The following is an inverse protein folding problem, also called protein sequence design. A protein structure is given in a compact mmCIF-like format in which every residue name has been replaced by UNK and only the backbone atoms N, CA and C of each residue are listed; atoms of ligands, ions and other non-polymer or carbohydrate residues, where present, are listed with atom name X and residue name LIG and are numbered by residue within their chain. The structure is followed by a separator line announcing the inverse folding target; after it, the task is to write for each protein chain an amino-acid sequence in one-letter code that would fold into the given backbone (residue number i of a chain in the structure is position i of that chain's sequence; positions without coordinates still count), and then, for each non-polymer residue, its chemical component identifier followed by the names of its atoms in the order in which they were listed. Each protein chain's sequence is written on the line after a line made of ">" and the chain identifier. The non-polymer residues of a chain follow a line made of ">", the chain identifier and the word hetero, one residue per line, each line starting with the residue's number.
data_IF_116061055445
#
_entry.id   IF_116061055445
#
_cell.length_a   1.000
_cell.length_b   1.000
_cell.length_c   1.000
_cell.angle_alpha   90.00
_cell.angle_beta   90.00
_cell.angle_gamma   90.00
#
_symmetry.space_group_name_H-M   'P 1'
#
loop_
_entity.id
_entity.type
_entity.pdbx_description
1 polymer ?
#
# COMPACT_ATOMS: atom_id res chain seq x y z
N UNK A 1 -9.54 -0.52 -4.17
CA UNK A 1 -8.21 0.27 -4.53
C UNK A 1 -7.34 -0.21 -6.14
N UNK A 2 -8.18 0.24 -6.85
CA UNK A 2 -8.06 0.21 -8.20
C UNK A 2 -6.81 1.13 -8.77
N UNK A 3 -5.95 -0.35 -9.89
CA UNK A 3 -4.99 0.71 -10.18
C UNK A 3 -4.10 -0.67 -11.17
N UNK A 4 -3.48 -1.71 -9.61
CA UNK A 4 -3.25 -2.77 -9.87
C UNK A 4 -3.68 -4.34 -10.61
N UNK A 5 -5.06 -3.95 -10.15
CA UNK A 5 -6.50 -4.29 -11.46
C UNK A 5 -7.31 -3.66 -11.28
N UNK A 6 -8.15 -3.59 -12.06
CA UNK A 6 -9.34 -3.13 -11.81
C UNK A 6 -10.57 -3.10 -11.02
N UNK A 7 -10.65 -4.51 -10.74
CA UNK A 7 -11.03 -5.28 -9.20
C UNK A 7 -10.07 -5.25 -8.06
N UNK A 8 -9.21 -4.43 -8.25
CA UNK A 8 -8.23 -4.97 -6.71
C UNK A 8 -8.52 -4.15 -5.28
N UNK A 9 -8.70 -4.52 -4.62
CA UNK A 9 -9.16 -4.54 -3.09
C UNK A 9 -8.30 -4.71 -1.80
N UNK A 10 -8.42 -3.48 -1.31
CA UNK A 10 -7.70 -3.65 -0.15
C UNK A 10 -8.42 -3.13 1.37
N UNK A 11 -8.16 -4.08 2.44
CA UNK A 11 -9.12 -4.30 3.38
C UNK A 11 -8.41 -3.34 5.20
N UNK A 12 -9.19 -2.75 5.63
CA UNK A 12 -8.65 -2.18 6.80
C UNK A 12 -9.81 -2.64 8.19
N UNK A 13 -8.60 -2.66 9.10
CA UNK A 13 -9.44 -3.05 10.17
C UNK A 13 -8.97 -2.04 11.40
N UNK A 14 -10.31 -1.35 11.35
CA UNK A 14 -9.67 0.24 12.71
C UNK A 14 -9.62 -0.65 13.99
N UNK A 15 -9.91 -1.21 14.57
CA UNK A 15 -9.89 -1.90 15.74
C UNK A 15 -8.76 -2.25 16.16
N UNK A 16 -7.92 -2.68 15.70
CA UNK A 16 -6.57 -3.09 15.53
C UNK A 16 -5.49 -2.32 15.02
N UNK A 17 -6.10 -1.55 14.32
CA UNK A 17 -5.19 -0.58 12.90
C UNK A 17 -3.97 -1.33 12.30
N UNK A 18 -5.06 -2.57 10.88
CA UNK A 18 -4.57 -4.01 10.89
C UNK A 18 -4.82 -3.42 9.07
N UNK A 19 -3.96 -2.96 8.29
CA UNK A 19 -4.17 -2.46 6.71
C UNK A 19 -3.66 -3.92 6.04
N UNK A 20 -4.05 -4.24 5.65
CA UNK A 20 -4.25 -5.57 4.39
C UNK A 20 -4.27 -4.58 2.80
N UNK A 21 -2.87 -4.62 2.11
CA UNK A 21 -3.35 -3.70 0.60
C UNK A 21 -3.16 -4.29 -0.21
N UNK A 22 -3.26 -5.10 -0.20
CA UNK A 22 -3.18 -5.97 -1.78
C UNK A 22 -1.84 -6.13 -2.43
N UNK A 23 -1.58 -6.22 -3.44
CA UNK A 23 -0.89 -5.72 -4.69
C UNK A 23 -0.41 -4.23 -5.07
N UNK A 24 -1.70 -3.48 -4.49
CA UNK A 24 -0.84 -1.73 -4.53
C UNK A 24 0.65 -1.78 -4.51
N UNK A 25 1.03 -2.46 -3.60
CA UNK A 25 2.13 -2.41 -2.78
C UNK A 25 2.98 -3.43 -2.52
N UNK A 26 4.56 -3.89 -2.79
CA UNK A 26 5.17 -4.61 -2.46
C UNK A 26 5.89 -4.47 -1.40
N UNK A 27 6.38 -5.25 -0.14
CA UNK A 27 7.40 -5.56 0.49
C UNK A 27 8.76 -6.65 0.75
N UNK A 28 9.08 -7.07 -0.44
CA UNK A 28 9.84 -8.67 -0.44
C UNK A 28 11.15 -8.15 -0.21
N UNK A 29 11.11 -7.40 -0.51
CA UNK A 29 13.56 -6.71 -0.46
C UNK A 29 13.21 -5.53 0.53
N UNK A 30 12.20 -4.22 0.32
CA UNK A 30 11.90 -3.31 0.34
C UNK A 30 10.58 -3.12 0.02
N UNK A 31 10.08 -2.03 0.68
CA UNK A 31 8.63 -1.77 0.31
C UNK A 31 8.92 -0.66 -1.09
N UNK A 32 8.01 -0.89 -2.33
CA UNK A 32 8.26 -0.69 -3.22
C UNK A 32 6.54 -0.58 -3.94
N UNK A 33 6.83 0.33 -5.24
CA UNK A 33 5.32 -0.16 -5.67
C UNK A 33 5.46 -0.83 -6.62
N UNK A 34 4.54 -1.70 -7.29
CA UNK A 34 4.41 -2.84 -7.93
C UNK A 34 5.04 -3.10 -9.06
N UNK A 35 5.57 -4.09 -10.04
CA UNK A 35 6.03 -4.09 -10.81
C UNK A 35 5.14 -3.42 -12.25
N UNK A 36 5.72 -2.65 -12.99
CA UNK A 36 4.86 -1.82 -14.30
C UNK A 36 4.12 -2.37 -15.25
N UNK A 37 4.67 -3.46 -15.23
CA UNK A 37 4.40 -4.37 -16.00
C UNK A 37 3.03 -5.51 -15.70
N UNK A 38 2.77 -5.34 -14.23
CA UNK A 38 1.83 -6.25 -13.39
C UNK A 38 1.20 -5.23 -13.16
N UNK A 39 0.95 -4.14 -13.45
CA UNK A 39 -0.07 -2.58 -13.41
C UNK A 39 -0.70 -2.46 -14.14
N UNK A 40 -1.94 -2.34 -14.00
CA UNK A 40 -3.23 -1.96 -15.28
C UNK A 40 -3.50 -0.79 -15.41
N UNK A 41 -3.17 0.10 -14.31
CA UNK A 41 -3.12 1.57 -14.41
C UNK A 41 -1.85 2.53 -13.24
N UNK A 42 -1.01 2.72 -13.52
CA UNK A 42 0.41 3.15 -12.55
C UNK A 42 -0.54 4.03 -11.66
N UNK A 43 -1.15 5.55 -12.41
CA UNK A 43 -1.48 6.45 -11.95
C UNK A 43 -2.56 6.16 -10.96
N UNK A 44 -3.49 5.57 -10.99
CA UNK A 44 -4.59 4.93 -10.46
C UNK A 44 -3.83 4.42 -9.22
N UNK A 45 -3.18 3.31 -9.09
CA UNK A 45 -2.43 2.82 -8.36
C UNK A 45 -2.09 3.61 -7.22
N UNK A 46 -1.05 4.63 -7.74
CA UNK A 46 -1.00 6.45 -6.95
C UNK A 46 -1.77 6.56 -6.50
N UNK A 47 -3.17 7.09 -6.68
CA UNK A 47 -4.26 7.44 -6.20
C UNK A 47 -4.82 6.23 -5.01
N UNK A 48 -4.97 5.08 -5.29
CA UNK A 48 -5.25 4.04 -4.14
C UNK A 48 -4.21 4.23 -2.94
N UNK A 49 -2.79 3.96 -3.44
CA UNK A 49 -1.49 4.33 -2.24
C UNK A 49 -2.17 5.26 -1.13
N UNK A 50 -2.29 6.47 -1.82
CA UNK A 50 -2.59 7.77 -1.57
C UNK A 50 -3.54 7.57 0.00
N UNK A 51 -4.71 7.21 -0.40
CA UNK A 51 -5.60 7.08 0.06
C UNK A 51 -5.50 5.69 1.20
N UNK A 52 -5.01 4.84 1.14
CA UNK A 52 -3.82 3.81 2.31
C UNK A 52 -3.11 4.44 3.23
N UNK A 53 -2.37 5.15 2.65
CA UNK A 53 -1.18 6.41 3.51
C UNK A 53 -1.77 7.18 4.60
N UNK A 54 -3.10 7.29 4.78
CA UNK A 54 -3.92 8.46 5.19
C UNK A 54 -4.61 7.59 6.57
N UNK A 55 -4.63 6.21 6.04
CA UNK A 55 -4.84 5.17 7.27
C UNK A 55 -3.65 5.16 8.64
N UNK A 56 -4.01 5.66 9.92
CA UNK A 56 -3.12 5.43 10.95
C UNK A 56 -3.33 3.84 10.92
N UNK A 57 -2.69 3.22 10.54
CA UNK A 57 -1.91 1.54 10.57
C UNK A 57 -1.01 1.21 11.01
N UNK A 58 -0.87 0.70 12.55
CA UNK A 58 -0.18 -0.04 12.83
C UNK A 58 0.41 -1.10 12.28
N UNK A 59 -0.29 -1.81 11.35
CA UNK A 59 0.35 -3.32 10.89
C UNK A 59 -0.18 -2.92 9.73
N UNK A 60 1.03 -2.73 8.40
CA UNK A 60 0.57 -3.24 6.84
C UNK A 60 1.12 -4.77 6.60
N UNK A 61 0.10 -5.31 6.19
CA UNK A 61 0.57 -6.33 5.66
C UNK A 61 -0.09 -5.88 3.98
N UNK A 62 1.00 -6.88 2.88
CA UNK A 62 0.89 -6.90 1.58
C UNK A 62 0.45 -8.24 0.98
N UNK A 63 0.37 -8.30 -0.87
CA UNK A 63 0.00 -9.67 -0.88
C UNK A 63 1.25 -10.26 -1.06
N UNK A 64 2.42 -9.89 -1.20
CA UNK A 64 3.52 -10.01 -1.51
C UNK A 64 4.91 -9.57 -0.57
N UNK A 65 5.77 -10.24 0.12
CA UNK A 65 6.49 -9.88 1.39
C UNK A 65 5.91 -9.35 2.75
N UNK A 66 6.69 -9.38 3.19
CA UNK A 66 6.76 -9.54 5.24
C UNK A 66 5.88 -7.87 5.05
N UNK A 67 4.78 -8.25 6.58
CA UNK A 67 4.01 -7.12 7.40
C UNK A 67 5.67 -6.13 7.60
N UNK A 68 4.89 -4.82 7.38
CA UNK A 68 5.54 -4.10 8.07
C UNK A 68 4.95 -3.57 9.50
N UNK A 69 5.71 -4.24 10.91
CA UNK A 69 4.98 -3.48 12.58
C UNK A 69 6.18 -3.41 13.31
N UNK A 70 6.37 -2.27 14.19
CA UNK A 70 4.95 -1.45 14.09
C UNK A 70 4.79 -0.54 13.21
N UNK A 71 3.68 0.22 13.34
CA UNK A 71 3.87 1.75 12.55
C UNK A 71 4.01 2.16 11.30
N UNK A 72 3.60 0.82 11.03
CA UNK A 72 2.89 0.76 9.62
C UNK A 72 2.62 1.74 8.68
N UNK A 73 1.69 2.62 9.10
CA UNK A 73 1.29 3.46 8.99
C UNK A 73 1.97 5.12 8.30
N UNK A 74 2.50 4.84 9.18
CA UNK A 74 4.14 6.13 8.98
C UNK A 74 5.09 6.11 8.02
N UNK A 75 5.21 4.68 7.56
CA UNK A 75 6.48 3.77 6.61
C UNK A 75 5.59 4.08 5.57
N UNK A 76 4.28 3.93 5.48
CA UNK A 76 3.65 4.02 4.26
C UNK A 76 3.99 5.76 3.84
N UNK A 77 2.84 6.30 4.59
CA UNK A 77 2.89 7.96 4.57
C UNK A 77 4.66 8.52 4.08
N UNK A 78 5.19 7.96 5.14
CA UNK A 78 6.68 8.42 4.38
C UNK A 78 7.56 8.13 2.93
N UNK A 79 7.15 7.27 2.70
CA UNK A 79 6.98 6.31 1.33
C UNK A 79 6.53 6.44 0.00
N UNK A 80 5.18 7.19 0.91
CA UNK A 80 4.13 7.99 -0.01
C UNK A 80 5.00 9.43 -0.74
N UNK A 81 5.69 10.13 0.48
CA UNK A 81 6.13 11.44 0.17
C UNK A 81 7.43 10.95 -0.84
N UNK A 82 8.03 10.24 -0.55
CA UNK A 82 9.18 10.18 -1.10
C UNK A 82 8.80 9.87 -2.35
N UNK A 83 7.98 9.26 -3.27
CA UNK A 83 8.02 8.82 -4.34
C UNK A 83 6.87 10.22 -5.18
N UNK A 84 6.66 11.27 -4.46
CA UNK A 84 5.97 12.43 -4.56
C UNK A 84 3.98 11.81 -4.85
N UNK A 85 3.70 10.95 -4.43
CA UNK A 85 2.35 10.40 -4.28
C UNK A 85 1.61 11.46 -3.39
N UNK A 86 2.25 11.77 -2.21
CA UNK A 86 1.53 12.54 -1.24
C UNK A 86 2.26 14.04 -1.18
#
# INVERSE_FOLDING_TARGET
>A
TPGHSPGHVAFWQPEKKVLFTGDVLFNMIRLSLPWAMMTADAELNKKSIKRLAELDAMVVCFGHGDPIMPNGGEVLKKFARERGIL
#
